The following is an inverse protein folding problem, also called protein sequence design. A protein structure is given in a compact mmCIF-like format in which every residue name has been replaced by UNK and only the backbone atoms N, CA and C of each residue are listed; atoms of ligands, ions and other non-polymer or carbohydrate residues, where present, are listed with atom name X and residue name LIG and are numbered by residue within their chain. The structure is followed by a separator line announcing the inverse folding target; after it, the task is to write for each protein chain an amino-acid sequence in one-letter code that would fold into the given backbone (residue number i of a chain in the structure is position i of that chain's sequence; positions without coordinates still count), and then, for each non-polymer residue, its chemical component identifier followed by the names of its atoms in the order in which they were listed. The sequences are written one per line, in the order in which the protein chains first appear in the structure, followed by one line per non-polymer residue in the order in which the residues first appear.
data_IF_216491621008
#
_entry.id   IF_216491621008
#
_cell.length_a   1.000
_cell.length_b   1.000
_cell.length_c   1.000
_cell.angle_alpha   90.00
_cell.angle_beta   90.00
_cell.angle_gamma   90.00
#
_symmetry.space_group_name_H-M   'P 1'
#
loop_
_entity.id
_entity.type
_entity.pdbx_description
1 polymer ?
#
# COMPACT_ATOMS: atom_id res chain seq x y z
N UNK A 1 2.02 -11.91 12.07
CA UNK A 1 3.38 -12.11 10.93
C UNK A 1 4.17 -11.11 10.58
N UNK A 2 5.23 -11.49 11.01
CA UNK A 2 6.43 -10.14 10.49
C UNK A 2 7.02 -10.92 9.39
N UNK A 3 6.97 -10.47 7.67
CA UNK A 3 7.43 -10.78 6.51
C UNK A 3 8.88 -10.18 6.55
N UNK A 4 10.16 -10.62 6.54
CA UNK A 4 11.06 -10.08 7.36
C UNK A 4 11.49 -10.04 5.36
N UNK A 5 12.19 -9.28 4.35
CA UNK A 5 12.68 -9.78 3.65
C UNK A 5 14.06 -9.86 3.41
N UNK A 6 15.16 -9.74 4.57
CA UNK A 6 16.48 -9.86 4.60
C UNK A 6 17.22 -8.76 4.19
N UNK A 7 17.10 -7.94 3.70
CA UNK A 7 18.06 -7.27 3.35
C UNK A 7 17.97 -5.67 4.47
N UNK A 8 18.42 -6.11 5.14
CA UNK A 8 19.18 -5.20 6.06
C UNK A 8 20.26 -4.68 5.84
N UNK A 9 20.64 -3.18 5.33
CA UNK A 9 21.74 -2.25 4.64
C UNK A 9 20.90 -0.60 4.71
N UNK A 10 21.84 0.13 5.07
CA UNK A 10 21.46 1.55 5.15
C UNK A 10 20.99 2.24 3.88
N UNK A 11 21.25 1.14 2.85
CA UNK A 11 20.81 1.93 1.16
C UNK A 11 19.84 1.07 0.17
N UNK A 12 18.87 0.91 1.28
CA UNK A 12 17.32 0.09 -0.04
C UNK A 12 16.11 1.12 1.44
N UNK A 13 16.45 2.45 1.38
CA UNK A 13 14.56 2.25 1.72
C UNK A 13 13.98 1.89 1.10
N UNK A 14 12.94 1.15 1.31
CA UNK A 14 11.51 0.17 0.37
C UNK A 14 10.79 1.45 -0.20
N UNK A 15 11.53 2.48 -1.09
CA UNK A 15 10.57 2.66 -1.51
C UNK A 15 9.59 2.83 -2.37
N UNK A 16 7.79 3.09 -2.71
CA UNK A 16 7.37 2.67 -3.83
C UNK A 16 6.61 3.86 -4.38
N UNK A 17 7.22 4.02 -5.74
CA UNK A 17 6.44 5.04 -7.29
C UNK A 17 4.85 5.11 -7.04
N UNK A 18 4.38 5.87 -6.63
CA UNK A 18 2.57 5.99 -7.30
C UNK A 18 2.16 7.23 -8.38
N UNK A 19 1.69 7.02 -9.23
CA UNK A 19 0.93 7.70 -9.77
C UNK A 19 -0.32 8.55 -9.47
N UNK A 20 -0.70 9.99 -9.89
CA UNK A 20 -1.85 10.55 -9.29
C UNK A 20 -2.91 9.99 -10.25
N UNK A 21 -4.04 9.51 -9.34
CA UNK A 21 -5.30 9.14 -10.53
C UNK A 21 -5.94 10.74 -10.66
N UNK A 22 -7.37 9.99 -11.38
CA UNK A 22 -8.75 11.06 -11.38
C UNK A 22 -9.19 11.02 -10.23
N UNK A 23 -9.21 9.98 -9.13
CA UNK A 23 -9.99 9.86 -8.26
C UNK A 23 -9.66 10.57 -7.29
N UNK A 24 -10.84 11.24 -6.02
CA UNK A 24 -10.65 11.65 -4.84
C UNK A 24 -11.07 11.28 -3.78
N UNK A 25 -10.12 11.15 -2.53
CA UNK A 25 -10.60 9.69 -1.61
C UNK A 25 -11.24 10.35 -0.53
N UNK A 26 -11.79 9.60 0.57
CA UNK A 26 -13.11 10.08 1.46
C UNK A 26 -12.65 11.20 2.36
N UNK A 27 -10.89 11.57 2.34
CA UNK A 27 -10.89 13.10 2.97
C UNK A 27 -10.98 14.59 1.61
N UNK A 28 -11.44 14.03 0.68
CA UNK A 28 -11.64 14.97 -0.26
C UNK A 28 -9.92 15.09 -1.12
N UNK A 29 -8.98 14.21 -0.89
CA UNK A 29 -7.58 15.09 -1.48
C UNK A 29 -7.53 13.85 -2.43
N UNK A 30 -6.33 13.58 -3.74
CA UNK A 30 -6.33 12.79 -4.60
C UNK A 30 -5.64 11.32 -4.39
N UNK A 31 -6.01 10.75 -4.92
CA UNK A 31 -5.37 9.24 -4.69
C UNK A 31 -4.22 9.08 -5.75
N UNK A 32 -3.13 8.53 -4.91
CA UNK A 32 -2.22 8.03 -6.01
C UNK A 32 -2.55 6.12 -5.95
N UNK A 33 -1.69 5.96 -6.52
CA UNK A 33 -2.03 4.20 -7.63
C UNK A 33 -0.84 4.14 -7.61
N UNK A 34 0.14 2.87 -7.50
CA UNK A 34 1.23 2.22 -8.11
C UNK A 34 0.74 1.59 -9.23
N UNK A 35 2.21 1.11 -9.88
CA UNK A 35 1.86 0.66 -11.17
C UNK A 35 0.89 -0.88 -11.20
N UNK A 36 1.06 -1.12 -9.87
CA UNK A 36 0.82 -2.77 -9.57
C UNK A 36 -1.02 -2.88 -8.92
N UNK A 37 -1.06 -1.21 -8.70
CA UNK A 37 -2.71 -1.30 -7.93
C UNK A 37 -2.66 -2.04 -6.39
N UNK A 38 -1.26 -2.61 -5.87
CA UNK A 38 -1.55 -3.07 -4.57
C UNK A 38 -1.41 -1.88 -3.57
N UNK A 39 -0.82 -0.87 -3.95
CA UNK A 39 -0.57 0.19 -3.22
C UNK A 39 -1.49 1.51 -4.27
N UNK A 40 -2.92 1.63 -3.17
CA UNK A 40 -3.31 3.19 -3.19
C UNK A 40 -3.96 3.79 -2.19
N UNK A 41 -2.86 5.40 -1.96
CA UNK A 41 -3.48 6.05 -0.93
C UNK A 41 -3.96 7.72 -1.30
N UNK A 42 -4.54 7.81 -0.60
CA UNK A 42 -5.28 9.21 -0.42
C UNK A 42 -4.09 10.08 0.26
N UNK A 43 -3.84 10.76 -0.40
CA UNK A 43 -2.62 11.99 0.25
C UNK A 43 -3.21 13.50 0.43
N UNK A 44 -2.80 13.67 1.62
CA UNK A 44 -3.43 15.35 1.53
C UNK A 44 -2.24 16.54 1.45
N UNK A 45 -2.47 17.55 0.92
CA UNK A 45 -1.86 19.01 0.84
C UNK A 45 -1.04 19.26 2.40
N UNK A 46 -1.25 18.37 3.32
CA UNK A 46 -0.48 18.48 4.42
C UNK A 46 0.73 17.43 4.89
N UNK A 47 0.60 16.64 3.58
CA UNK A 47 1.88 15.54 4.08
C UNK A 47 1.31 14.15 4.71
N UNK A 48 0.02 14.03 4.80
CA UNK A 48 -0.87 12.96 5.39
C UNK A 48 -1.24 12.04 4.62
N UNK A 49 -0.92 10.69 5.24
CA UNK A 49 -0.93 9.45 3.98
C UNK A 49 -2.23 8.68 4.24
N UNK A 50 -3.20 8.17 3.88
CA UNK A 50 -3.85 6.81 4.15
C UNK A 50 -4.31 5.95 3.19
N UNK A 51 -3.88 5.19 3.39
CA UNK A 51 -3.92 3.67 2.76
C UNK A 51 -5.43 3.66 2.18
N UNK A 52 -5.91 3.80 0.81
CA UNK A 52 -7.26 2.98 0.60
C UNK A 52 -7.41 1.56 0.55
N UNK A 53 -8.25 0.44 1.10
CA UNK A 53 -8.40 -0.74 0.62
C UNK A 53 -9.22 -0.50 -0.79
N UNK A 54 -8.46 -1.22 -1.66
CA UNK A 54 -8.31 -1.70 -2.99
C UNK A 54 -9.59 -3.22 -2.75
N UNK A 55 -10.50 -2.45 -3.09
CA UNK A 55 -11.81 -2.69 -2.52
C UNK A 55 -12.38 -4.39 -3.35
N UNK A 56 -10.87 -5.03 -4.18
CA UNK A 56 -11.70 -6.28 -4.60
C UNK A 56 -10.57 -7.34 -5.57
N UNK A 57 -9.20 -6.55 -6.07
CA UNK A 57 -7.92 -6.88 -6.59
C UNK A 57 -6.98 -7.19 -6.63
N UNK A 58 -6.91 -7.37 -5.09
CA UNK A 58 -5.34 -7.73 -4.98
C UNK A 58 -5.98 -9.19 -5.53
N UNK A 59 -5.20 -9.24 -6.86
CA UNK A 59 -4.70 -10.28 -7.33
C UNK A 59 -3.76 -10.98 -6.83
N UNK A 60 -4.05 -11.41 -5.66
CA UNK A 60 -3.17 -12.60 -4.93
C UNK A 60 -3.18 -13.90 -6.01
N UNK A 61 -2.53 -13.93 -7.01
CA UNK A 61 -2.37 -15.41 -7.96
C UNK A 61 -2.68 -16.69 -6.74
N UNK A 62 -2.40 -16.67 -5.80
CA UNK A 62 -2.64 -17.55 -4.56
C UNK A 62 -3.15 -17.30 -3.10
N UNK A 63 -4.42 -17.83 -2.88
CA UNK A 63 -5.14 -17.41 -1.62
C UNK A 63 -4.24 -17.82 -0.57
N UNK A 64 -4.09 -17.10 0.51
CA UNK A 64 -3.35 -17.01 1.89
C UNK A 64 -3.98 -17.21 3.06
N UNK A 65 -3.78 -17.97 3.57
CA UNK A 65 -4.42 -18.48 4.82
C UNK A 65 -3.68 -17.88 5.88
N UNK A 66 -4.71 -16.76 6.57
CA UNK A 66 -4.29 -16.27 7.53
C UNK A 66 -3.94 -17.12 8.87
N UNK A 67 -3.41 -17.11 9.90
CA UNK A 67 -3.06 -17.96 10.93
C UNK A 67 -3.44 -16.59 12.47
N UNK A 68 -3.45 -17.11 13.19
CA UNK A 68 -3.29 -16.44 14.37
C UNK A 68 -1.95 -16.55 15.26
N UNK A 69 -1.72 -15.07 15.40
CA UNK A 69 -0.14 -15.02 16.39
C UNK A 69 0.00 -15.86 17.26
N UNK A 70 0.98 -16.91 17.64
CA UNK A 70 1.23 -17.65 18.57
C UNK A 70 0.75 -16.65 20.18
N UNK A 71 0.20 -16.46 20.70
CA UNK A 71 0.70 -15.93 22.31
C UNK A 71 2.03 -15.73 22.95
#
# INVERSE_FOLDING_TARGET
MVFDTGESGPEAADVVVVTRTTQTGPGGHPVYCDDTGIIRAEISDQGELRILPSGGQQDLTRPVRARRPAS
#
